data_IF_508924197420
#
_entry.id   IF_508924197420
#
_cell.length_a   1.000
_cell.length_b   1.000
_cell.length_c   1.000
_cell.angle_alpha   90.00
_cell.angle_beta   90.00
_cell.angle_gamma   90.00
#
_symmetry.space_group_name_H-M   'P 1'
#
loop_
_entity.id
_entity.type
_entity.pdbx_description
1 polymer ?
#
# COMPACT_ATOMS: atom_id res chain seq x y z
N UNK A 1 -16.80 -54.90 -16.63
CA UNK A 1 -16.82 -53.36 -17.27
C UNK A 1 -16.79 -51.86 -16.12
N UNK A 2 -16.26 -51.83 -15.87
CA UNK A 2 -16.85 -50.05 -15.08
C UNK A 2 -15.52 -49.40 -15.65
N UNK A 3 -14.90 -49.09 -16.76
CA UNK A 3 -14.19 -48.21 -17.22
C UNK A 3 -14.81 -46.67 -17.09
N UNK A 4 -16.22 -46.37 -17.17
CA UNK A 4 -16.39 -45.15 -17.06
C UNK A 4 -16.90 -44.07 -16.18
N UNK A 5 -16.28 -44.60 -14.83
CA UNK A 5 -16.66 -43.88 -13.68
C UNK A 5 -15.76 -43.08 -13.03
N UNK A 6 -14.47 -43.05 -13.79
CA UNK A 6 -12.95 -42.34 -13.28
C UNK A 6 -13.06 -41.25 -14.19
N UNK A 7 -13.91 -40.98 -15.00
CA UNK A 7 -13.30 -39.67 -16.15
C UNK A 7 -14.06 -38.50 -15.39
N UNK A 8 -15.23 -38.69 -14.90
CA UNK A 8 -16.04 -37.44 -14.31
C UNK A 8 -15.14 -36.67 -13.27
N UNK A 9 -14.38 -37.67 -12.46
CA UNK A 9 -13.57 -36.53 -11.61
C UNK A 9 -12.49 -35.89 -11.79
N UNK A 10 -12.01 -36.34 -13.50
CA UNK A 10 -11.07 -35.53 -13.56
C UNK A 10 -10.84 -34.36 -14.06
N UNK A 11 -12.40 -33.89 -14.44
CA UNK A 11 -12.79 -32.30 -14.71
C UNK A 11 -13.16 -31.25 -14.26
N UNK A 12 -13.30 -31.95 -12.76
CA UNK A 12 -13.74 -30.86 -11.56
C UNK A 12 -12.32 -30.13 -11.06
N UNK A 13 -10.91 -30.81 -11.10
CA UNK A 13 -9.53 -30.62 -10.55
C UNK A 13 -8.72 -29.41 -11.27
N UNK A 14 -9.59 -29.09 -12.84
CA UNK A 14 -8.51 -28.45 -13.74
C UNK A 14 -9.41 -27.18 -13.32
N UNK A 15 -9.97 -26.52 -13.00
CA UNK A 15 -10.96 -25.03 -13.10
C UNK A 15 -10.92 -23.99 -11.55
N UNK A 16 -10.17 -25.13 -10.95
CA UNK A 16 -10.00 -23.97 -9.63
C UNK A 16 -8.44 -23.53 -9.47
N UNK A 17 -7.12 -23.12 -9.98
CA UNK A 17 -6.08 -22.69 -10.08
C UNK A 17 -5.61 -21.62 -11.23
N UNK A 18 -6.61 -20.85 -11.71
CA UNK A 18 -6.49 -19.55 -11.98
C UNK A 18 -7.12 -18.76 -11.47
N UNK A 19 -6.45 -18.11 -10.35
CA UNK A 19 -6.63 -17.71 -8.66
C UNK A 19 -6.57 -16.04 -9.39
N UNK A 20 -7.88 -15.51 -9.88
CA UNK A 20 -8.19 -14.19 -9.46
C UNK A 20 -6.54 -13.31 -8.97
N UNK A 21 -5.95 -12.43 -9.03
CA UNK A 21 -5.11 -11.78 -8.58
C UNK A 21 -6.20 -11.04 -7.22
N UNK A 22 -5.60 -11.96 -5.93
CA UNK A 22 -6.11 -11.48 -4.61
C UNK A 22 -5.52 -10.22 -4.59
N UNK A 23 -6.13 -8.74 -5.39
CA UNK A 23 -6.12 -7.68 -5.08
C UNK A 23 -7.95 -7.40 -4.34
N UNK A 24 -8.46 -7.85 -4.02
CA UNK A 24 -10.27 -7.84 -3.86
C UNK A 24 -10.48 -8.31 -2.14
N UNK A 25 -9.01 -8.90 -1.39
CA UNK A 25 -9.20 -9.21 -0.02
C UNK A 25 -8.89 -8.40 0.76
N UNK A 26 -8.81 -7.13 0.78
CA UNK A 26 -8.52 -6.16 2.36
C UNK A 26 -10.18 -5.17 2.28
N UNK A 27 -10.64 -5.82 2.58
CA UNK A 27 -11.93 -5.46 2.99
C UNK A 27 -12.02 -3.57 4.19
N UNK A 28 -12.54 -2.47 2.77
CA UNK A 28 -12.70 -1.36 4.05
C UNK A 28 -11.38 0.02 3.82
N UNK A 29 -10.29 -0.65 4.11
CA UNK A 29 -8.95 0.10 4.37
C UNK A 29 -8.92 0.66 2.51
N UNK A 30 -8.72 -0.14 1.78
CA UNK A 30 -8.75 -0.12 0.33
C UNK A 30 -9.04 1.49 -0.53
N UNK A 31 -10.61 0.96 -0.01
CA UNK A 31 -11.69 1.90 -0.95
C UNK A 31 -11.36 3.32 0.18
N UNK A 32 -11.52 3.30 1.28
CA UNK A 32 -11.31 4.44 2.03
C UNK A 32 -9.76 5.66 1.09
N UNK A 33 -8.67 4.40 1.41
CA UNK A 33 -7.41 4.70 0.64
C UNK A 33 -7.73 5.60 -0.63
N UNK A 34 -8.07 4.75 -1.45
CA UNK A 34 -8.88 5.23 -2.66
C UNK A 34 -9.54 6.74 -3.26
N UNK A 35 -10.62 6.66 -1.87
CA UNK A 35 -11.43 8.01 -2.25
C UNK A 35 -10.60 9.06 -0.91
N UNK A 36 -9.58 8.49 -0.11
CA UNK A 36 -8.69 10.22 -0.03
C UNK A 36 -7.65 10.57 -1.00
N UNK A 37 -7.16 9.48 -1.52
CA UNK A 37 -6.37 10.18 -2.70
C UNK A 37 -6.39 10.46 -3.93
N UNK A 38 -7.84 10.15 -4.32
CA UNK A 38 -9.10 10.82 -5.24
C UNK A 38 -9.27 12.42 -4.89
N UNK A 39 -9.28 12.92 -3.41
CA UNK A 39 -9.84 13.76 -2.87
C UNK A 39 -8.70 14.96 -3.07
N UNK A 40 -7.17 14.63 -2.94
CA UNK A 40 -6.27 15.36 -3.32
C UNK A 40 -5.42 16.03 -4.07
N UNK A 41 -5.23 17.08 -4.61
CA UNK A 41 -4.78 17.74 -5.50
C UNK A 41 -4.25 16.90 -6.69
N UNK A 42 -3.60 16.80 -7.73
CA UNK A 42 -2.93 15.79 -8.65
C UNK A 42 -1.44 16.21 -7.83
N UNK A 43 -0.83 17.47 -7.57
CA UNK A 43 0.21 17.38 -7.22
C UNK A 43 0.86 16.87 -5.84
N UNK A 44 -0.04 17.07 -5.26
CA UNK A 44 0.37 16.07 -3.72
C UNK A 44 -0.36 14.90 -3.61
N UNK A 45 -0.93 14.58 -4.34
CA UNK A 45 -0.90 13.01 -5.15
C UNK A 45 -0.23 12.24 -5.40
N UNK A 46 0.47 13.44 -6.52
CA UNK A 46 2.11 12.71 -7.41
C UNK A 46 3.40 12.38 -6.28
N UNK A 47 3.00 13.15 -5.01
CA UNK A 47 4.26 13.46 -4.02
C UNK A 47 4.00 12.19 -3.16
N UNK A 48 2.22 12.13 -2.75
CA UNK A 48 2.25 10.66 -1.94
C UNK A 48 2.67 9.57 -2.74
N UNK A 49 2.54 9.63 -4.29
CA UNK A 49 2.69 8.12 -4.89
C UNK A 49 3.87 7.90 -4.91
N UNK A 50 4.76 9.40 -5.25
CA UNK A 50 6.58 9.41 -4.88
C UNK A 50 6.74 8.64 -4.14
N UNK A 51 6.13 8.87 -2.71
CA UNK A 51 6.58 8.34 -1.23
C UNK A 51 6.16 6.88 -1.37
N UNK A 52 4.78 6.83 -1.63
CA UNK A 52 4.84 5.27 -1.71
C UNK A 52 5.70 4.20 -2.40
N UNK A 53 6.23 4.52 -3.77
CA UNK A 53 6.82 4.15 -4.65
C UNK A 53 8.33 3.47 -3.75
N UNK A 54 8.93 4.88 -2.73
CA UNK A 54 10.18 4.80 -2.26
C UNK A 54 9.80 3.48 -0.89
N UNK A 55 8.71 3.84 -0.52
CA UNK A 55 8.50 2.59 0.73
C UNK A 55 8.44 1.18 0.59
N UNK A 56 7.40 1.23 -0.89
CA UNK A 56 8.04 -0.31 -1.38
C UNK A 56 9.06 -0.34 -1.90
N UNK A 57 9.64 0.89 -2.30
CA UNK A 57 11.11 0.08 -3.19
C UNK A 57 12.19 -0.48 -2.01
N UNK A 58 12.14 0.40 -0.69
CA UNK A 58 12.73 0.43 0.27
C UNK A 58 12.44 -1.59 1.25
N UNK A 59 11.12 -1.46 1.10
CA UNK A 59 10.42 -2.65 1.30
C UNK A 59 11.10 -4.09 0.58
N UNK A 60 11.13 -3.77 -0.57
CA UNK A 60 11.38 -4.63 -1.65
C UNK A 60 13.23 -5.02 -1.35
N UNK A 61 13.51 -3.67 -1.00
CA UNK A 61 15.04 -4.04 -1.18
C UNK A 61 15.36 -4.26 -0.06
N UNK A 62 14.38 -4.86 1.05
CA UNK A 62 15.12 -5.61 2.68
C UNK A 62 15.58 -4.58 3.42
N UNK A 63 15.35 -3.08 3.05
CA UNK A 63 15.85 -2.35 3.75
C UNK A 63 14.94 -1.24 4.75
N UNK A 64 13.96 -1.72 4.71
CA UNK A 64 12.33 -1.52 5.38
C UNK A 64 11.39 -2.46 5.49
N UNK A 65 10.99 -2.58 6.98
CA UNK A 65 9.74 -3.41 6.95
C UNK A 65 8.73 -2.71 7.27
N UNK A 66 7.36 -3.77 6.59
CA UNK A 66 6.08 -2.55 6.99
C UNK A 66 5.37 -2.18 8.50
N UNK A 67 6.50 -2.89 9.42
CA UNK A 67 6.36 -2.40 10.76
C UNK A 67 6.98 -1.95 10.99
N UNK A 68 8.43 -1.29 10.55
CA UNK A 68 9.02 -0.07 10.58
C UNK A 68 8.70 0.94 9.84
N UNK A 69 7.72 1.09 8.74
CA UNK A 69 6.93 2.29 7.86
C UNK A 69 5.86 2.73 8.75
N UNK A 70 5.25 1.25 9.63
CA UNK A 70 3.56 2.17 10.38
C UNK A 70 4.35 3.07 11.70
N UNK A 71 5.57 2.31 12.45
CA UNK A 71 6.29 3.04 13.48
C UNK A 71 7.06 4.17 12.95
N UNK A 72 7.81 4.53 11.84
CA UNK A 72 8.39 5.32 11.97
C UNK A 72 7.33 6.43 11.37
N UNK A 73 6.23 5.84 10.71
CA UNK A 73 5.13 6.98 10.50
C UNK A 73 4.40 7.52 12.16
N UNK A 74 3.95 6.87 13.26
CA UNK A 74 3.51 7.19 14.39
C UNK A 74 4.70 8.04 14.83
N UNK A 75 5.62 7.62 15.01
CA UNK A 75 6.91 8.36 15.78
C UNK A 75 7.13 9.83 14.82
N UNK A 76 6.65 9.66 13.93
CA UNK A 76 7.51 11.35 13.27
C UNK A 76 9.06 10.86 12.65
N UNK A 77 9.56 9.33 12.60
CA UNK A 77 10.84 9.43 12.31
C UNK A 77 10.94 8.79 11.06
N UNK A 78 9.76 8.75 10.28
CA UNK A 78 9.84 8.12 8.89
C UNK A 78 10.63 8.73 7.82
N UNK A 79 10.82 10.13 8.08
CA UNK A 79 11.71 10.89 7.38
C UNK A 79 13.04 10.14 7.43
N UNK A 80 13.68 10.14 8.70
CA UNK A 80 15.22 9.93 9.03
C UNK A 80 15.23 8.56 8.24
N UNK A 81 14.41 7.87 8.23
CA UNK A 81 14.72 6.39 7.78
C UNK A 81 14.88 6.33 6.12
N UNK A 82 13.69 7.06 5.42
CA UNK A 82 13.05 7.25 4.13
C UNK A 82 14.34 8.23 3.68
N UNK A 83 15.48 9.05 3.97
CA UNK A 83 16.58 9.85 3.73
C UNK A 83 17.32 8.69 3.66
N UNK A 84 17.60 8.10 4.46
CA UNK A 84 18.93 6.90 4.54
C UNK A 84 18.68 5.98 2.92
N UNK A 85 17.43 5.89 2.80
CA UNK A 85 17.02 5.30 1.47
C UNK A 85 17.03 5.94 0.74
N UNK A 86 16.58 7.25 0.46
CA UNK A 86 16.77 8.45 -0.79
C UNK A 86 17.05 9.80 -0.61
N UNK A 87 17.99 10.24 -0.70
CA UNK A 87 18.18 11.52 -0.34
C UNK A 87 17.04 13.24 -0.37
N UNK A 88 16.68 12.81 -1.52
CA UNK A 88 15.24 13.13 -2.13
C UNK A 88 13.60 13.23 -0.85
N UNK A 89 13.85 12.15 -0.09
CA UNK A 89 12.69 11.52 0.69
C UNK A 89 12.58 12.78 2.01
N UNK A 90 13.25 13.36 2.09
CA UNK A 90 13.09 14.26 2.79
C UNK A 90 12.03 15.52 2.64
N UNK A 91 12.36 16.06 1.40
CA UNK A 91 11.38 16.70 0.40
C UNK A 91 9.70 16.72 0.82
N UNK A 92 9.83 15.42 -0.03
CA UNK A 92 8.78 14.75 -0.52
C UNK A 92 7.89 14.66 0.84
N UNK A 93 8.22 14.02 1.90
CA UNK A 93 7.37 13.87 3.06
C UNK A 93 7.18 15.62 3.91
N UNK A 94 8.26 16.64 3.58
CA UNK A 94 8.06 18.00 3.91
C UNK A 94 6.68 18.27 2.99
N UNK A 95 6.76 18.18 2.04
CA UNK A 95 6.35 19.43 1.00
C UNK A 95 4.98 18.23 1.46
N UNK A 96 4.14 17.11 1.25
CA UNK A 96 3.56 16.49 1.56
C UNK A 96 2.56 16.41 3.34
N UNK A 97 3.50 17.14 4.46
CA UNK A 97 3.52 17.92 5.91
C UNK A 97 2.84 18.90 5.51
N UNK A 98 3.34 19.77 4.68
CA UNK A 98 2.67 21.31 4.42
C UNK A 98 1.28 21.01 3.39
N UNK A 99 1.23 20.49 2.40
CA UNK A 99 0.15 20.10 2.13
C UNK A 99 -1.12 19.87 2.95
N UNK A 100 -0.49 18.81 4.07
CA UNK A 100 -1.60 18.66 5.24
C UNK A 100 -2.01 19.39 5.99
N UNK A 101 -0.97 20.20 6.62
CA UNK A 101 -1.24 21.77 7.29
C UNK A 101 -1.87 22.39 6.54
N UNK A 102 -2.06 23.16 5.01
CA UNK A 102 -3.14 23.44 4.26
C UNK A 102 -4.08 22.79 4.24
N UNK A 103 -4.97 21.80 4.46
CA UNK A 103 -5.73 21.01 4.25
C UNK A 103 -5.84 20.07 2.94
N UNK A 104 -4.95 20.30 2.19
CA UNK A 104 -5.25 19.79 0.91
C UNK A 104 -4.25 18.48 1.07
N UNK A 105 -3.49 17.66 2.11
CA UNK A 105 -3.24 16.72 1.95
C UNK A 105 -3.96 15.55 2.89
N UNK A 106 -3.15 14.44 2.67
CA UNK A 106 -3.80 13.33 3.94
C UNK A 106 -3.60 13.86 5.24
N UNK A 107 -4.97 13.99 5.53
CA UNK A 107 -4.92 14.16 6.91
C UNK A 107 -4.70 13.23 8.13
N UNK A 108 -4.37 13.27 9.64
CA UNK A 108 -3.53 11.97 10.15
C UNK A 108 -4.46 11.37 10.38
N UNK A 109 -6.09 11.51 10.06
CA UNK A 109 -6.98 9.93 9.70
C UNK A 109 -6.87 9.21 9.23
N UNK A 110 -6.37 10.10 7.77
CA UNK A 110 -6.62 9.36 6.31
C UNK A 110 -5.01 8.65 6.34
N UNK A 111 -4.14 8.77 7.02
CA UNK A 111 -3.10 8.14 7.27
C UNK A 111 -3.05 6.49 7.44
N UNK A 112 -3.63 6.25 7.86
CA UNK A 112 -4.12 4.66 8.51
C UNK A 112 -5.06 4.14 7.57
N UNK A 113 -6.00 4.31 6.65
CA UNK A 113 -6.54 3.95 5.52
C UNK A 113 -5.59 3.90 4.31
N UNK A 114 -4.88 4.73 4.53
CA UNK A 114 -3.63 5.23 3.09
C UNK A 114 -2.77 3.85 3.14
N UNK A 115 -1.88 4.04 4.03
CA UNK A 115 -1.08 2.77 5.13
C UNK A 115 -1.33 1.64 3.66
N UNK A 116 -3.05 0.99 4.72
CA UNK A 116 -4.01 0.06 4.60
C UNK A 116 -4.03 -0.04 2.63
N UNK A 117 -4.31 0.81 2.34
CA UNK A 117 -4.45 0.68 0.69
C UNK A 117 -2.86 0.54 0.12
N UNK A 118 -1.91 1.13 0.89
CA UNK A 118 -0.55 0.87 -0.02
C UNK A 118 -0.17 -0.67 0.06
N UNK A 119 -0.65 -1.44 0.64
CA UNK A 119 -0.54 -3.28 1.20
C UNK A 119 0.36 -2.94 2.14
N UNK A 120 0.59 -1.93 3.40
CA UNK A 120 0.85 -1.97 4.69
C UNK A 120 0.32 -2.51 5.72
N UNK A 121 -0.03 -3.74 5.54
CA UNK A 121 -0.53 -4.66 6.45
C UNK A 121 -0.33 -4.56 8.08
N UNK A 122 -1.56 -3.98 9.26
CA UNK A 122 -0.59 -4.33 10.57
C UNK A 122 -0.99 -6.00 10.99
N UNK A 123 0.50 -6.21 10.91
CA UNK A 123 0.64 -7.59 11.57
C UNK A 123 0.98 -7.39 12.97
#
# INVERSE_FOLDING_TARGET
>A
MPLTRNLTILVLVLSTWLGVPAYAQHGGGQQDAVKILNGMPPDVLAKVQALAQMLQQGIKDGKLTDAEVKQGLMSGRLAEKLKELNPGADQLLDDISAATKEGTGPGEESLMPLLGGLGISPN
#
